data_IF_698484716476
#
_entry.id   IF_698484716476
#
_cell.length_a   1.000
_cell.length_b   1.000
_cell.length_c   1.000
_cell.angle_alpha   90.00
_cell.angle_beta   90.00
_cell.angle_gamma   90.00
#
_symmetry.space_group_name_H-M   'P 1'
#
loop_
_entity.id
_entity.type
_entity.pdbx_description
1 polymer ?
#
# COMPACT_ATOMS: atom_id res chain seq x y z
N UNK A 1 -11.51 21.07 23.33
CA UNK A 1 -11.44 19.94 23.58
C UNK A 1 -9.83 19.01 22.39
N UNK A 2 -9.14 18.68 23.09
CA UNK A 2 -8.05 18.47 22.32
C UNK A 2 -8.23 17.15 22.16
N UNK A 3 -9.05 16.51 21.10
CA UNK A 3 -9.00 15.06 20.83
C UNK A 3 -7.94 14.72 19.73
N UNK A 4 -7.11 13.92 20.74
CA UNK A 4 -6.17 13.31 19.82
C UNK A 4 -6.61 12.35 18.53
N UNK A 5 -5.61 12.52 17.70
CA UNK A 5 -6.82 11.51 16.28
C UNK A 5 -6.90 10.00 17.12
N UNK A 6 -7.64 9.43 16.55
CA UNK A 6 -7.73 8.13 16.88
C UNK A 6 -6.65 7.47 16.04
N UNK A 7 -6.33 6.32 17.26
CA UNK A 7 -5.34 5.00 16.45
C UNK A 7 -6.24 4.00 15.69
N UNK A 8 -5.53 3.96 14.34
CA UNK A 8 -5.90 3.48 13.19
C UNK A 8 -5.21 1.95 14.01
N UNK A 9 -4.11 2.42 13.70
CA UNK A 9 -3.22 0.73 14.05
C UNK A 9 -2.18 0.82 14.80
N UNK A 10 -1.74 -0.18 15.53
CA UNK A 10 -1.58 -0.74 16.63
C UNK A 10 -0.68 -2.16 16.56
N UNK A 11 0.38 -1.62 16.80
CA UNK A 11 1.44 -3.18 17.54
C UNK A 11 2.25 -2.83 18.52
N UNK A 12 1.85 -4.10 19.59
CA UNK A 12 2.63 -4.14 20.80
C UNK A 12 3.63 -5.11 21.31
N UNK A 13 4.74 -4.46 21.66
CA UNK A 13 5.94 -5.46 21.72
C UNK A 13 6.48 -6.39 20.83
N UNK A 14 6.38 -6.29 19.60
CA UNK A 14 6.29 -7.29 18.36
C UNK A 14 7.70 -7.74 18.07
N UNK A 15 8.44 -9.07 18.55
CA UNK A 15 9.25 -10.12 18.26
C UNK A 15 9.26 -10.72 16.78
N UNK A 16 10.02 -10.53 16.25
CA UNK A 16 10.20 -11.41 15.24
C UNK A 16 11.71 -11.90 14.89
N UNK A 17 12.00 -13.41 14.70
CA UNK A 17 13.50 -13.73 14.80
C UNK A 17 13.69 -14.51 13.18
N UNK A 18 14.91 -14.42 12.75
CA UNK A 18 15.03 -15.07 11.45
C UNK A 18 16.61 -15.81 11.70
N UNK A 19 16.23 -16.74 12.33
CA UNK A 19 17.16 -18.19 12.77
C UNK A 19 17.43 -17.84 14.36
N UNK A 20 18.96 -17.47 13.98
CA UNK A 20 19.73 -16.51 15.22
C UNK A 20 19.74 -14.86 15.24
N UNK A 21 19.34 -14.10 14.04
CA UNK A 21 19.11 -12.84 13.94
C UNK A 21 17.57 -12.29 14.78
N UNK A 22 17.60 -11.58 15.97
CA UNK A 22 16.26 -10.96 15.97
C UNK A 22 16.42 -9.99 15.39
N UNK A 23 14.90 -9.68 14.43
CA UNK A 23 14.81 -8.23 13.43
C UNK A 23 14.07 -7.39 14.10
N UNK A 24 12.63 -8.04 14.79
CA UNK A 24 12.56 -7.03 15.70
C UNK A 24 12.70 -7.49 17.37
N UNK A 25 12.44 -6.43 18.55
CA UNK A 25 12.45 -6.36 19.72
C UNK A 25 12.22 -6.34 20.89
N UNK A 26 10.76 -6.90 21.02
CA UNK A 26 9.59 -5.95 21.80
C UNK A 26 9.40 -4.12 20.98
N UNK A 27 9.15 -4.54 19.74
CA UNK A 27 8.34 -3.05 18.63
C UNK A 27 7.48 -2.41 19.41
N UNK A 28 7.33 -1.45 19.46
CA UNK A 28 5.71 -0.28 19.45
C UNK A 28 5.79 0.01 18.63
N UNK A 29 4.18 0.44 17.48
CA UNK A 29 4.00 1.05 16.69
C UNK A 29 2.91 1.65 16.90
N UNK A 30 2.29 2.68 16.57
CA UNK A 30 1.25 3.55 16.46
C UNK A 30 0.91 4.30 15.22
N UNK A 31 -0.18 4.27 14.58
CA UNK A 31 -0.81 5.25 13.25
C UNK A 31 -1.92 5.43 13.80
N UNK A 32 -2.09 7.03 13.72
CA UNK A 32 -3.15 7.95 13.79
C UNK A 32 -3.86 7.96 12.33
N UNK A 33 -5.30 8.48 12.61
CA UNK A 33 -6.19 8.48 11.81
C UNK A 33 -5.57 10.25 10.76
N UNK A 34 -5.66 10.11 9.28
CA UNK A 34 -4.83 11.32 8.53
C UNK A 34 -3.16 11.70 8.88
N UNK A 35 -2.97 10.76 9.27
CA UNK A 35 -1.64 10.72 9.76
C UNK A 35 -0.48 9.58 8.31
N UNK A 36 0.89 10.57 8.03
CA UNK A 36 1.90 9.88 7.63
C UNK A 36 3.22 9.38 8.17
N UNK A 37 2.94 8.12 8.69
CA UNK A 37 3.96 8.11 9.49
C UNK A 37 5.04 7.43 8.98
N UNK A 38 6.48 8.18 9.07
CA UNK A 38 7.32 7.74 8.45
C UNK A 38 8.74 7.03 9.24
N UNK A 39 8.48 5.81 8.64
CA UNK A 39 9.81 4.61 9.81
C UNK A 39 11.23 4.75 8.91
N UNK A 40 12.04 5.39 9.37
CA UNK A 40 13.57 5.30 8.93
C UNK A 40 14.22 4.86 9.93
N UNK A 41 15.00 4.92 9.38
CA UNK A 41 16.47 3.80 10.46
C UNK A 41 17.90 3.28 9.08
N UNK A 42 18.66 2.54 9.51
CA UNK A 42 19.92 2.15 8.79
C UNK A 42 19.32 1.13 8.18
N UNK A 43 20.36 0.43 7.21
CA UNK A 43 20.12 -1.02 6.63
C UNK A 43 20.21 -1.74 8.00
N UNK A 44 19.28 -2.82 8.17
CA UNK A 44 19.33 -3.86 9.00
C UNK A 44 18.48 -3.64 9.98
N UNK A 45 17.76 -2.29 10.59
CA UNK A 45 17.29 -1.96 12.05
C UNK A 45 16.37 -2.48 11.58
N UNK A 46 15.68 -3.34 11.05
CA UNK A 46 14.25 -4.10 11.42
C UNK A 46 12.94 -3.08 10.32
N UNK A 47 13.39 -2.47 9.77
CA UNK A 47 12.37 -1.45 8.85
C UNK A 47 11.22 -2.48 8.41
N UNK A 48 11.72 -3.34 7.44
CA UNK A 48 10.65 -4.42 6.55
C UNK A 48 10.24 -4.97 7.26
N UNK A 49 11.22 -5.75 8.71
CA UNK A 49 10.75 -7.08 9.45
C UNK A 49 9.14 -6.37 9.89
N UNK A 50 9.56 -5.03 10.18
CA UNK A 50 8.11 -4.70 11.11
C UNK A 50 7.26 -4.18 9.73
N UNK A 51 7.13 -3.74 8.81
CA UNK A 51 6.62 -3.64 7.08
C UNK A 51 5.96 -5.38 6.98
N UNK A 52 6.72 -6.06 7.25
CA UNK A 52 6.02 -7.84 6.50
C UNK A 52 5.02 -8.49 7.85
N UNK A 53 5.69 -8.29 9.27
CA UNK A 53 4.46 -8.22 10.36
C UNK A 53 3.28 -7.16 9.96
N UNK A 54 3.19 -6.19 9.63
CA UNK A 54 1.85 -5.07 9.44
C UNK A 54 1.46 -5.74 8.51
N UNK A 55 1.99 -6.14 7.55
CA UNK A 55 1.27 -6.60 5.95
C UNK A 55 0.45 -8.08 5.84
N UNK A 56 1.34 -8.76 7.17
CA UNK A 56 0.71 -9.80 7.03
C UNK A 56 1.85 -10.76 6.12
N UNK A 57 2.91 -10.40 5.64
CA UNK A 57 3.98 -11.01 4.84
C UNK A 57 4.53 -11.89 5.83
N UNK A 58 4.76 -12.49 7.08
CA UNK A 58 5.59 -12.54 8.27
C UNK A 58 4.67 -12.41 9.44
N UNK A 59 4.41 -13.77 9.84
CA UNK A 59 3.46 -14.05 11.30
C UNK A 59 4.71 -13.01 12.15
N UNK A 60 4.70 -12.28 13.35
CA UNK A 60 5.97 -12.38 14.28
C UNK A 60 5.44 -13.58 15.45
N UNK A 61 6.43 -13.26 16.53
CA UNK A 61 6.86 -14.41 16.77
C UNK A 61 6.00 -14.26 18.07
N UNK A 62 6.19 -12.73 18.54
CA UNK A 62 5.39 -12.34 20.18
C UNK A 62 4.87 -11.46 19.84
N UNK A 63 4.16 -10.67 20.32
CA UNK A 63 3.46 -9.25 20.50
C UNK A 63 1.98 -9.13 20.12
N UNK A 64 1.19 -8.32 19.85
CA UNK A 64 0.48 -8.23 19.11
C UNK A 64 -0.16 -7.02 17.83
N UNK A 65 -0.94 -7.22 17.34
CA UNK A 65 -1.41 -5.94 16.19
C UNK A 65 -2.88 -5.69 16.08
N UNK A 66 -3.08 -4.42 16.27
CA UNK A 66 -4.37 -3.99 16.45
C UNK A 66 -5.00 -3.22 15.11
N UNK A 67 -6.10 -3.25 14.81
CA UNK A 67 -6.78 -2.09 13.62
C UNK A 67 -8.46 -2.05 14.15
N UNK A 68 -8.35 -0.58 14.98
CA UNK A 68 -9.57 -0.35 14.92
C UNK A 68 -9.93 -0.50 16.35
N UNK A 69 -8.69 -0.46 16.80
CA UNK A 69 -8.71 -1.32 18.46
C UNK A 69 -8.85 -2.34 18.46
N UNK A 70 -9.53 -3.67 17.90
CA UNK A 70 -9.40 -4.81 17.31
C UNK A 70 -8.07 -5.44 17.42
N UNK A 71 -7.50 -6.23 18.38
CA UNK A 71 -6.89 -7.34 18.00
C UNK A 71 -6.92 -8.09 16.43
N UNK A 72 -6.11 -8.04 15.79
CA UNK A 72 -5.86 -9.24 14.36
C UNK A 72 -4.77 -9.85 14.14
N UNK A 73 -4.72 -11.09 13.45
CA UNK A 73 -3.74 -12.22 13.38
C UNK A 73 -3.71 -12.40 12.17
N UNK A 74 -2.83 -12.13 11.10
CA UNK A 74 -2.91 -12.42 9.74
C UNK A 74 -2.17 -13.44 9.44
N UNK A 75 -2.53 -14.27 8.67
CA UNK A 75 -1.94 -15.56 8.93
C UNK A 75 -1.29 -15.78 7.13
N UNK A 76 -1.59 -14.22 6.46
CA UNK A 76 -0.70 -13.98 5.27
C UNK A 76 -1.43 -12.92 4.38
N UNK A 77 -0.64 -11.65 3.65
CA UNK A 77 -0.67 -11.24 2.81
C UNK A 77 -1.95 -10.91 2.40
N UNK A 78 -2.97 -12.07 1.80
CA UNK A 78 -3.99 -11.80 2.04
C UNK A 78 -5.27 -11.14 2.78
N UNK A 79 -4.82 -12.08 3.84
CA UNK A 79 -6.19 -11.83 5.25
C UNK A 79 -5.58 -9.95 5.60
N UNK A 80 -4.29 -9.72 5.70
CA UNK A 80 -3.92 -8.27 5.71
C UNK A 80 -4.98 -7.27 4.69
N UNK A 81 -4.59 -7.70 3.53
CA UNK A 81 -5.75 -6.96 2.46
C UNK A 81 -6.93 -7.43 2.05
N UNK A 82 -7.75 -8.40 2.99
CA UNK A 82 -8.63 -8.42 3.38
C UNK A 82 -9.26 -7.59 4.66
N UNK A 83 -8.84 -7.32 5.55
CA UNK A 83 -8.44 -6.37 6.48
C UNK A 83 -8.07 -5.09 6.08
N UNK A 84 -8.60 -4.68 4.98
CA UNK A 84 -7.98 -3.43 4.12
C UNK A 84 -6.55 -2.89 4.36
N UNK A 85 -5.49 -3.27 4.42
CA UNK A 85 -4.30 -3.13 4.33
C UNK A 85 -3.93 -2.98 3.36
N UNK A 86 -3.65 -2.25 2.50
CA UNK A 86 -2.40 -2.24 1.36
C UNK A 86 -1.34 -2.07 1.37
N UNK A 87 -0.55 -2.42 0.52
CA UNK A 87 1.10 -2.73 0.48
C UNK A 87 1.80 -2.35 -0.88
N UNK A 88 2.59 -1.58 -0.82
CA UNK A 88 3.08 -0.57 -2.28
C UNK A 88 4.60 -1.46 -1.77
N UNK A 89 4.75 -2.50 -1.98
CA UNK A 89 6.18 -2.66 -1.85
C UNK A 89 7.69 -2.01 -2.70
N UNK A 90 8.56 -1.92 -2.51
CA UNK A 90 9.89 -1.57 -3.58
C UNK A 90 10.23 -2.10 -4.94
N UNK A 91 9.65 -3.44 -5.23
CA UNK A 91 9.68 -4.25 -6.43
C UNK A 91 8.16 -3.95 -6.59
N UNK A 92 7.57 -3.06 -7.43
CA UNK A 92 6.08 -3.22 -7.87
C UNK A 92 5.33 -4.74 -8.62
N UNK A 93 4.80 -4.59 -7.99
CA UNK A 93 4.10 -5.74 -8.48
C UNK A 93 3.06 -5.87 -9.20
N UNK A 94 3.68 -5.10 -10.43
CA UNK A 94 2.64 -5.10 -12.28
C UNK A 94 3.34 -5.84 -13.21
N UNK A 95 2.09 -5.79 -13.36
CA UNK A 95 2.79 -6.87 -15.20
C UNK A 95 3.22 -6.14 -16.27
N UNK A 96 4.33 -6.10 -16.63
CA UNK A 96 4.68 -4.84 -17.71
C UNK A 96 3.57 -5.06 -19.01
N UNK A 97 3.71 -5.86 -19.38
CA UNK A 97 2.27 -6.27 -20.31
C UNK A 97 1.00 -5.87 -20.60
N UNK A 98 0.63 -5.93 -19.47
CA UNK A 98 -0.54 -5.86 -19.08
C UNK A 98 -1.02 -4.21 -19.15
N UNK A 99 -2.39 -4.00 -19.07
CA UNK A 99 -2.67 -2.59 -18.99
C UNK A 99 -2.69 -2.21 -17.97
N UNK A 100 -2.66 -0.16 -17.37
CA UNK A 100 -2.98 0.11 -16.46
C UNK A 100 -4.21 -0.53 -15.70
N UNK A 101 -5.44 -0.63 -16.45
CA UNK A 101 -6.88 -0.84 -15.67
C UNK A 101 -6.55 -2.93 -15.48
N UNK A 102 -6.17 -3.54 -16.06
CA UNK A 102 -5.83 -4.90 -15.65
C UNK A 102 -5.02 -4.84 -14.65
N UNK A 103 -3.90 -4.01 -14.59
CA UNK A 103 -2.98 -4.10 -13.66
C UNK A 103 -3.46 -3.40 -12.09
N UNK A 104 -4.44 -3.07 -12.25
CA UNK A 104 -5.47 -2.10 -11.17
C UNK A 104 -5.82 -3.04 -10.67
N UNK A 105 -6.90 -4.12 -11.22
CA UNK A 105 -8.03 -4.94 -10.76
C UNK A 105 -6.76 -6.34 -10.76
N UNK A 106 -5.45 -6.20 -10.90
CA UNK A 106 -4.88 -7.61 -11.00
C UNK A 106 -5.42 -8.35 -9.49
N UNK A 107 -5.49 -9.88 -9.62
CA UNK A 107 -6.20 -10.84 -8.57
C UNK A 107 -7.52 -10.12 -7.89
N UNK A 108 -8.14 -9.42 -8.48
CA UNK A 108 -9.92 -8.28 -8.13
C UNK A 108 -10.56 -8.38 -8.81
N UNK A 109 -10.50 -9.02 -10.61
CA UNK A 109 -11.01 -8.67 -11.89
C UNK A 109 -12.38 -8.73 -11.80
N UNK A 110 -12.98 -7.47 -12.00
CA UNK A 110 -14.45 -8.02 -11.84
C UNK A 110 -15.18 -8.50 -13.14
N UNK A 111 -16.18 -9.19 -12.67
CA UNK A 111 -16.84 -10.58 -13.61
C UNK A 111 -18.22 -9.87 -13.92
N UNK A 112 -18.68 -10.32 -15.16
CA UNK A 112 -19.61 -9.94 -16.39
C UNK A 112 -20.73 -10.48 -14.68
N UNK A 113 -21.61 -9.51 -14.87
CA UNK A 113 -23.30 -10.51 -14.26
C UNK A 113 -23.55 -11.33 -14.92
N UNK A 114 -24.45 -12.26 -14.48
CA UNK A 114 -24.99 -13.18 -14.90
C UNK A 114 -24.26 -14.48 -15.21
N UNK A 115 -24.94 -15.47 -15.43
CA UNK A 115 -24.61 -16.53 -16.25
C UNK A 115 -23.05 -16.21 -16.57
N UNK A 116 -23.09 -16.12 -17.30
CA UNK A 116 -21.31 -16.02 -18.31
C UNK A 116 -20.45 -15.14 -16.99
N UNK A 117 -20.31 -14.03 -16.44
CA UNK A 117 -19.33 -14.18 -15.02
C UNK A 117 -19.53 -15.31 -13.72
N UNK A 118 -20.72 -15.51 -13.43
CA UNK A 118 -20.55 -16.91 -12.28
C UNK A 118 -19.87 -17.99 -13.01
N UNK A 119 -20.45 -18.61 -13.82
CA UNK A 119 -19.99 -20.11 -14.95
C UNK A 119 -18.80 -19.80 -15.45
N UNK A 120 -18.83 -18.92 -16.47
CA UNK A 120 -17.49 -18.99 -17.43
C UNK A 120 -16.58 -17.89 -16.76
N UNK A 121 -16.72 -17.06 -15.86
CA UNK A 121 -15.72 -16.30 -15.23
C UNK A 121 -15.38 -15.32 -15.81
N UNK A 122 -16.00 -14.95 -17.29
CA UNK A 122 -15.87 -13.69 -17.97
C UNK A 122 -15.81 -12.48 -17.26
N UNK A 123 -14.73 -11.57 -17.48
CA UNK A 123 -14.19 -10.50 -16.90
C UNK A 123 -14.87 -9.28 -17.50
N UNK A 124 -15.19 -8.35 -16.78
CA UNK A 124 -15.57 -7.03 -17.48
C UNK A 124 -15.03 -5.83 -17.28
N UNK A 125 -14.15 -6.35 -18.68
CA UNK A 125 -12.72 -5.51 -18.87
C UNK A 125 -13.25 -3.70 -18.85
N UNK A 126 -14.76 -3.68 -19.47
CA UNK A 126 -15.07 -2.42 -19.46
C UNK A 126 -15.41 -1.66 -18.33
N UNK A 127 -16.10 -2.04 -17.58
CA UNK A 127 -16.57 -2.02 -16.18
C UNK A 127 -14.98 -1.65 -15.17
N UNK A 128 -14.22 -2.45 -15.42
CA UNK A 128 -12.34 -2.35 -14.71
C UNK A 128 -11.98 -1.12 -14.98
N UNK A 129 -12.09 -0.74 -16.40
CA UNK A 129 -11.85 0.31 -17.21
C UNK A 129 -12.25 1.69 -16.39
N UNK A 130 -13.54 1.62 -16.81
CA UNK A 130 -14.43 2.67 -16.30
C UNK A 130 -14.36 3.31 -14.78
N UNK A 131 -14.07 2.07 -13.82
CA UNK A 131 -13.26 2.13 -12.92
C UNK A 131 -12.02 2.66 -12.37
N UNK A 132 -11.35 1.91 -12.86
CA UNK A 132 -9.84 2.44 -12.70
C UNK A 132 -9.59 4.10 -13.00
N UNK A 133 -10.15 4.14 -14.14
CA UNK A 133 -9.78 6.10 -14.47
C UNK A 133 -10.68 6.79 -13.67
N UNK A 134 -11.89 6.33 -13.14
CA UNK A 134 -12.42 7.11 -12.10
C UNK A 134 -11.43 7.56 -10.77
N UNK A 135 -11.21 6.16 -10.21
CA UNK A 135 -10.08 5.97 -9.42
C UNK A 135 -8.94 7.13 -9.76
N UNK A 136 -8.16 7.02 -10.09
CA UNK A 136 -7.29 7.35 -10.77
C UNK A 136 -7.09 8.81 -11.14
N UNK A 137 -8.29 9.56 -11.53
CA UNK A 137 -8.63 10.92 -11.96
C UNK A 137 -9.06 11.46 -10.36
N UNK A 138 -9.72 10.99 -9.61
CA UNK A 138 -10.15 11.16 -8.22
C UNK A 138 -8.60 11.46 -7.68
N UNK A 139 -7.76 10.88 -7.83
CA UNK A 139 -6.47 10.82 -7.27
C UNK A 139 -5.48 11.95 -7.92
N UNK A 140 -5.87 12.95 -8.46
CA UNK A 140 -5.27 13.38 -9.35
C UNK A 140 -4.24 13.16 -10.43
N UNK A 141 -3.79 12.12 -11.00
CA UNK A 141 -3.11 10.88 -11.41
C UNK A 141 -2.79 11.15 -12.62
N UNK A 142 -2.16 11.89 -13.39
CA UNK A 142 -1.67 12.39 -15.12
C UNK A 142 -1.55 11.23 -15.77
N UNK A 143 -2.34 10.46 -15.69
CA UNK A 143 -2.41 9.03 -16.66
C UNK A 143 -3.28 9.52 -18.21
N UNK A 144 -2.30 9.05 -19.24
CA UNK A 144 -2.70 9.95 -20.70
C UNK A 144 -3.98 8.86 -21.14
N UNK A 145 -3.98 7.62 -20.57
CA UNK A 145 -5.04 6.44 -21.21
C UNK A 145 -5.23 4.97 -20.06
N UNK A 146 -5.93 4.40 -19.68
CA UNK A 146 -5.93 3.21 -18.59
C UNK A 146 -5.70 1.86 -19.47
N UNK A 147 -5.87 2.67 -20.99
CA UNK A 147 -5.44 1.18 -21.96
C UNK A 147 -4.27 1.00 -22.24
N UNK A 148 -3.12 1.85 -22.17
CA UNK A 148 -1.89 1.59 -22.31
C UNK A 148 -1.51 0.64 -21.39
N UNK A 149 -0.14 -0.08 -21.89
CA UNK A 149 0.55 -1.34 -21.46
C UNK A 149 1.62 -0.44 -20.28
N UNK A 150 1.60 -1.34 -19.15
CA UNK A 150 2.19 -0.56 -18.06
C UNK A 150 3.62 -0.01 -18.29
N UNK A 151 4.88 -0.85 -19.17
CA UNK A 151 5.75 -0.99 -19.49
C UNK A 151 6.03 0.41 -20.18
N UNK A 152 5.33 0.97 -20.57
CA UNK A 152 5.42 2.36 -21.78
C UNK A 152 5.37 3.21 -20.69
N UNK A 153 4.81 3.37 -19.71
CA UNK A 153 5.20 4.05 -18.57
C UNK A 153 6.67 5.04 -18.21
N UNK A 154 7.15 6.07 -17.90
CA UNK A 154 7.90 5.88 -16.83
C UNK A 154 8.12 5.46 -15.20
N UNK A 155 8.86 5.00 -14.76
CA UNK A 155 9.17 5.04 -13.57
C UNK A 155 8.43 5.37 -12.36
N UNK A 156 8.09 6.89 -12.32
CA UNK A 156 7.26 7.76 -11.25
C UNK A 156 6.06 7.36 -11.73
N UNK A 157 5.25 7.18 -12.96
CA UNK A 157 4.40 6.68 -13.17
C UNK A 157 4.16 5.37 -12.89
N UNK A 158 4.83 4.64 -13.27
CA UNK A 158 4.29 3.40 -12.62
C UNK A 158 4.45 3.13 -11.09
N UNK A 159 5.26 3.75 -10.86
CA UNK A 159 4.98 4.19 -9.11
C UNK A 159 3.63 4.53 -8.41
N UNK A 160 2.69 5.96 -9.38
CA UNK A 160 1.79 6.22 -8.93
C UNK A 160 0.21 5.52 -9.41
N UNK A 161 0.55 4.45 -10.35
CA UNK A 161 -0.09 3.49 -10.46
C UNK A 161 -0.23 2.23 -9.60
N UNK A 162 0.76 1.70 -8.89
CA UNK A 162 1.11 1.11 -7.83
C UNK A 162 0.09 1.65 -6.33
N UNK A 163 0.26 2.85 -6.23
CA UNK A 163 0.01 3.82 -5.39
C UNK A 163 -1.49 3.88 -5.11
N UNK A 164 -1.67 4.66 -6.52
CA UNK A 164 -2.81 4.70 -6.92
C UNK A 164 -4.12 3.31 -6.83
N UNK A 165 -3.77 2.56 -7.24
CA UNK A 165 -4.06 0.91 -6.74
C UNK A 165 -4.25 0.35 -5.50
N UNK A 166 -2.80 0.62 -4.83
CA UNK A 166 -3.54 0.32 -3.06
C UNK A 166 -4.23 1.48 -2.90
N UNK A 167 -4.32 2.85 -2.55
CA UNK A 167 -5.09 3.85 -2.12
C UNK A 167 -6.78 3.60 -2.52
N UNK A 168 -6.72 2.67 -3.64
CA UNK A 168 -8.44 2.87 -4.19
C UNK A 168 -8.93 0.99 -3.69
N UNK A 169 -7.76 0.41 -2.95
CA UNK A 169 -8.38 -0.44 -2.23
C UNK A 169 -8.30 -0.68 -0.68
N UNK A 170 -7.32 0.28 -0.22
CA UNK A 170 -7.50 0.22 1.26
C UNK A 170 -8.67 0.95 1.71
N UNK A 171 -8.70 0.21 3.11
CA UNK A 171 -9.69 0.77 3.56
C UNK A 171 -9.55 1.74 5.38
N UNK A 172 -8.14 0.91 5.37
CA UNK A 172 -7.41 1.41 6.79
C UNK A 172 -6.19 1.76 6.62
N UNK A 173 -5.23 1.49 6.14
CA UNK A 173 -3.95 1.55 6.36
C UNK A 173 -3.67 1.37 4.47
N UNK A 174 -2.46 2.31 4.21
CA UNK A 174 -1.99 1.99 2.83
C UNK A 174 -0.39 2.14 3.62
N UNK A 175 0.26 0.65 3.13
CA UNK A 175 2.03 0.87 3.66
C UNK A 175 2.67 1.50 2.48
N UNK A 176 3.37 1.79 2.62
CA UNK A 176 4.78 2.00 1.00
C UNK A 176 6.20 1.67 1.79
N UNK A 177 6.28 0.66 0.72
CA UNK A 177 8.02 0.30 1.41
C UNK A 177 8.75 1.21 -0.14
N UNK A 178 9.29 2.79 0.51
CA UNK A 178 10.37 3.02 -0.12
C UNK A 178 9.72 3.44 -1.54
N UNK A 179 8.66 4.05 -1.81
CA UNK A 179 7.97 4.50 -3.07
C UNK A 179 8.82 5.27 -4.02
N UNK A 180 9.69 6.07 -3.45
CA UNK A 180 10.77 6.93 -4.53
C UNK A 180 12.14 6.66 -4.61
N UNK A 181 12.03 5.33 -4.01
CA UNK A 181 13.67 4.89 -4.40
C UNK A 181 14.03 4.67 -6.11
N UNK A 182 15.24 5.12 -6.22
CA UNK A 182 15.53 5.01 -7.83
C UNK A 182 14.56 6.14 -8.56
N UNK A 183 14.13 6.87 -8.03
CA UNK A 183 13.27 7.83 -8.77
C UNK A 183 14.23 9.10 -8.82
N UNK A 184 13.94 9.99 -10.17
CA UNK A 184 14.12 11.28 -10.30
C UNK A 184 13.46 12.46 -9.38
N UNK A 185 14.74 13.27 -8.79
CA UNK A 185 13.81 14.90 -7.81
C UNK A 185 12.02 14.51 -8.55
N UNK A 186 11.86 14.87 -9.91
CA UNK A 186 10.46 15.52 -10.71
C UNK A 186 9.22 14.25 -10.33
N UNK A 187 9.88 13.29 -10.17
CA UNK A 187 9.78 11.85 -10.35
C UNK A 187 8.84 11.48 -8.84
N UNK A 188 10.32 11.90 -7.94
CA UNK A 188 9.81 11.54 -6.76
C UNK A 188 8.95 12.46 -6.15
N UNK A 189 8.91 13.82 -6.21
CA UNK A 189 8.29 14.51 -5.27
C UNK A 189 6.58 14.25 -6.17
N UNK A 190 5.99 14.14 -7.46
CA UNK A 190 4.51 13.79 -7.91
C UNK A 190 4.22 12.31 -7.18
N UNK A 191 5.07 11.65 -6.74
CA UNK A 191 4.56 10.40 -5.78
C UNK A 191 4.61 10.77 -4.40
N UNK A 192 5.25 11.81 -3.84
CA UNK A 192 5.10 12.53 -2.89
C UNK A 192 3.39 13.17 -3.05
N UNK A 193 3.75 13.89 -3.37
CA UNK A 193 1.97 14.81 -3.58
C UNK A 193 1.25 13.40 -3.85
N UNK A 194 1.15 12.97 -4.78
CA UNK A 194 0.07 11.43 -4.66
C UNK A 194 -0.47 10.80 -3.31
N UNK A 195 0.94 10.71 -2.22
CA UNK A 195 0.89 10.09 -1.17
C UNK A 195 0.18 11.08 -0.10
N UNK A 196 0.51 12.29 -0.23
CA UNK A 196 -0.17 13.17 0.53
C UNK A 196 -1.96 13.43 0.17
N UNK A 197 -2.04 13.21 -0.94
CA UNK A 197 -3.62 12.93 -1.46
C UNK A 197 -4.06 11.88 -0.80
N UNK A 198 -3.73 11.23 -0.49
CA UNK A 198 -3.93 9.49 -0.20
C UNK A 198 -4.54 9.84 1.29
N UNK A 199 -3.52 10.42 2.16
CA UNK A 199 -3.66 11.00 3.47
C UNK A 199 -4.91 12.13 3.69
N UNK A 200 -5.15 13.02 2.65
CA UNK A 200 -6.29 14.23 2.78
C UNK A 200 -7.47 13.25 2.62
N UNK A 201 -8.01 11.91 2.18
CA UNK A 201 -8.68 11.26 1.79
C UNK A 201 -9.01 10.47 3.42
N UNK A 202 -8.47 10.89 4.25
CA UNK A 202 -8.53 10.43 5.80
C UNK A 202 -7.85 8.69 5.99
N UNK A 203 -6.83 8.48 4.69
CA UNK A 203 -6.19 7.02 4.62
C UNK A 203 -5.20 7.17 5.30
N UNK A 204 -4.88 6.97 6.33
CA UNK A 204 -3.51 6.51 6.95
C UNK A 204 -2.53 6.00 6.16
N UNK A 205 -0.99 6.58 6.17
CA UNK A 205 0.24 6.05 5.29
C UNK A 205 0.82 5.51 6.54
N UNK A 206 1.53 4.40 6.15
CA UNK A 206 3.00 3.96 6.66
C UNK A 206 4.37 4.18 5.64
N UNK A 207 4.92 5.18 5.73
CA UNK A 207 6.24 5.39 4.83
C UNK A 207 7.48 4.89 5.22
N UNK A 208 7.85 3.85 4.41
CA UNK A 208 9.42 3.49 4.63
C UNK A 208 10.08 4.26 3.82
N UNK A 209 10.93 5.21 4.17
CA UNK A 209 11.73 5.94 3.48
C UNK A 209 13.39 5.63 3.76
N UNK A 210 14.67 5.97 3.76
CA UNK A 210 15.99 6.53 3.73
C UNK A 210 16.40 7.68 3.13
N UNK A 211 14.89 8.14 2.62
CA UNK A 211 15.84 9.88 1.91
C UNK A 211 14.87 10.92 2.82
N UNK A 212 16.02 11.54 3.61
CA UNK A 212 15.38 12.30 4.91
C UNK A 212 14.42 13.75 4.48
N UNK A 213 15.10 14.36 3.09
CA UNK A 213 14.32 15.17 2.78
C UNK A 213 13.33 15.14 2.23
N UNK A 214 12.02 13.96 1.27
CA UNK A 214 11.14 13.31 1.53
C UNK A 214 10.26 13.03 3.15
N UNK A 215 11.26 12.72 3.70
CA UNK A 215 10.30 12.74 5.29
C UNK A 215 10.20 13.87 5.85
N UNK A 216 10.66 14.96 5.75
CA UNK A 216 10.23 16.53 6.28
C UNK A 216 9.41 17.29 5.23
N UNK A 217 8.79 16.77 3.71
CA UNK A 217 8.29 17.31 3.04
C UNK A 217 6.83 17.11 3.16
#
# INVERSE_FOLDING_TARGET
MNTQPQIVMQAKGLVKRFGQVTALDGMDFDLRAGEILAVIGDNGAGKSSLIKCLSGASIPDVGEIWLDGNPVQFKGPIDARRGGIETVYQDLAVAPAMSIAENFFLGREIRRPGFMGRFFRVIDKKKMLEESTARMNDLKVGIRSMNQAVETLSGGQRQCVAVGRAAAFAQHVVIMDEPTAALGVKEGNMVLELIRRVRDRGLPVVLISHTMPHVFE
#
